data_IF_998058133034
#
_entry.id   IF_998058133034
#
_cell.length_a   1.000
_cell.length_b   1.000
_cell.length_c   1.000
_cell.angle_alpha   90.00
_cell.angle_beta   90.00
_cell.angle_gamma   90.00
#
_symmetry.space_group_name_H-M   'P 1'
#
loop_
_entity.id
_entity.type
_entity.pdbx_description
1 polymer ?
#
# COMPACT_ATOMS: atom_id res chain seq x y z
N UNK A 1 -9.68 -7.86 11.37
CA UNK A 1 -8.61 -8.94 11.75
C UNK A 1 -8.07 -9.15 10.40
N UNK A 2 -6.24 -8.79 10.55
CA UNK A 2 -5.47 -8.72 9.53
C UNK A 2 -5.53 -10.50 9.04
N UNK A 3 -4.74 -10.73 8.19
CA UNK A 3 -4.76 -12.38 6.87
C UNK A 3 -3.63 -13.33 7.75
N UNK A 4 -2.23 -12.39 8.49
CA UNK A 4 -1.12 -13.12 9.40
C UNK A 4 -1.98 -13.87 10.19
N UNK A 5 -2.71 -12.10 11.27
CA UNK A 5 -3.34 -12.49 12.48
C UNK A 5 -4.25 -13.82 12.18
N UNK A 6 -5.06 -14.04 11.21
CA UNK A 6 -6.10 -15.00 10.71
C UNK A 6 -5.22 -16.43 11.16
N UNK A 7 -3.88 -16.76 9.80
CA UNK A 7 -3.42 -17.44 9.59
C UNK A 7 -2.81 -18.22 11.10
N UNK A 8 -2.13 -17.47 11.76
CA UNK A 8 -1.49 -17.43 12.67
C UNK A 8 -2.33 -17.86 14.50
N UNK A 9 -3.39 -17.38 14.47
CA UNK A 9 -4.05 -17.62 15.74
C UNK A 9 -4.05 -19.03 16.27
N UNK A 10 -4.06 -19.58 15.58
CA UNK A 10 -4.10 -21.36 15.97
C UNK A 10 -2.76 -22.23 16.14
N UNK A 11 -1.61 -21.63 16.23
CA UNK A 11 -0.49 -21.93 16.38
C UNK A 11 -0.15 -21.60 17.76
N UNK A 12 0.40 -22.60 18.73
CA UNK A 12 0.42 -22.56 20.25
C UNK A 12 1.43 -23.12 20.41
N UNK A 13 2.54 -23.57 19.58
CA UNK A 13 3.70 -24.03 19.81
C UNK A 13 4.81 -23.77 19.14
N UNK A 14 5.38 -22.59 19.04
CA UNK A 14 6.30 -21.57 18.33
C UNK A 14 7.58 -22.55 18.66
N UNK A 15 8.91 -22.38 17.03
CA UNK A 15 9.84 -23.43 17.43
C UNK A 15 10.84 -21.84 16.71
N UNK A 16 10.94 -21.22 17.10
CA UNK A 16 11.77 -20.10 16.71
C UNK A 16 11.94 -19.55 15.70
N UNK A 17 12.92 -18.37 14.99
CA UNK A 17 12.53 -17.73 13.65
C UNK A 17 11.82 -18.37 12.68
N UNK A 18 12.38 -19.51 12.49
CA UNK A 18 12.34 -20.10 11.15
C UNK A 18 10.66 -20.32 11.22
N UNK A 19 10.14 -20.91 11.82
CA UNK A 19 8.80 -21.09 12.37
C UNK A 19 7.92 -19.67 11.98
N UNK A 20 8.23 -18.68 12.41
CA UNK A 20 7.60 -17.53 12.84
C UNK A 20 7.85 -16.78 10.93
N UNK A 21 8.67 -16.69 10.44
CA UNK A 21 8.99 -16.79 9.40
C UNK A 21 8.12 -17.67 8.24
N UNK A 22 8.14 -18.76 8.43
CA UNK A 22 7.62 -19.88 7.42
C UNK A 22 5.59 -19.63 7.75
N UNK A 23 4.83 -19.24 8.83
CA UNK A 23 3.97 -18.68 8.71
C UNK A 23 3.45 -17.69 8.64
N UNK A 24 4.15 -16.19 8.47
CA UNK A 24 4.29 -15.46 8.11
C UNK A 24 3.98 -15.46 6.22
N UNK A 25 4.93 -16.40 5.70
CA UNK A 25 5.05 -16.34 4.65
C UNK A 25 3.76 -17.02 3.93
N UNK A 26 3.19 -18.11 4.66
CA UNK A 26 1.78 -18.38 4.64
C UNK A 26 0.32 -17.32 4.81
N UNK A 27 0.83 -16.47 5.56
CA UNK A 27 -0.34 -15.56 5.80
C UNK A 27 -0.35 -14.45 4.29
N UNK A 28 1.73 -14.33 4.02
CA UNK A 28 1.43 -13.25 2.59
C UNK A 28 0.73 -14.09 1.35
N UNK A 29 0.52 -15.55 1.48
CA UNK A 29 0.37 -16.12 0.27
C UNK A 29 -1.25 -16.13 0.63
N UNK A 30 -2.45 -16.15 2.07
CA UNK A 30 -3.34 -16.33 1.80
C UNK A 30 -3.48 -15.08 1.82
N UNK A 31 -3.10 -14.00 2.39
CA UNK A 31 -3.60 -12.29 1.50
C UNK A 31 -3.43 -12.05 0.07
N UNK A 32 -2.23 -12.93 -0.45
CA UNK A 32 -2.37 -12.69 -2.05
C UNK A 32 -3.92 -12.96 -3.08
N UNK A 33 -4.28 -14.20 -2.32
CA UNK A 33 -5.88 -14.27 -2.92
C UNK A 33 -6.83 -13.73 -2.78
N UNK A 34 -6.98 -12.39 -2.29
CA UNK A 34 -7.65 -11.25 -1.93
C UNK A 34 -7.21 -9.84 -2.89
N UNK A 35 -6.12 -9.89 -3.24
CA UNK A 35 -5.41 -9.06 -4.37
C UNK A 35 -5.67 -9.40 -5.33
N UNK A 36 -6.16 -8.02 -6.43
CA UNK A 36 -6.53 -7.74 -7.60
C UNK A 36 -5.53 -7.30 -8.25
N UNK A 37 -5.28 -8.16 -9.27
CA UNK A 37 -4.18 -8.19 -10.63
C UNK A 37 -4.65 -6.38 -11.52
N UNK A 38 -3.42 -5.95 -11.01
CA UNK A 38 -3.43 -4.46 -12.00
C UNK A 38 -2.74 -4.54 -13.35
N UNK A 39 -3.59 -4.86 -14.37
CA UNK A 39 -3.48 -4.79 -15.95
C UNK A 39 -2.29 -3.93 -16.64
N UNK A 40 -2.78 -2.69 -15.82
CA UNK A 40 -1.94 -1.44 -16.46
C UNK A 40 -0.40 -0.88 -15.22
N UNK A 41 0.16 -1.65 -14.61
CA UNK A 41 1.06 -1.70 -13.66
C UNK A 41 2.24 -0.88 -13.78
N UNK A 42 3.03 -0.97 -15.48
CA UNK A 42 3.97 -0.21 -16.25
C UNK A 42 3.75 0.90 -16.06
N UNK A 43 2.26 1.29 -16.65
CA UNK A 43 2.15 2.51 -16.94
C UNK A 43 1.61 3.01 -15.36
N UNK A 44 1.78 2.85 -14.67
CA UNK A 44 1.57 4.02 -12.96
C UNK A 44 3.47 4.66 -12.84
N UNK A 45 4.35 4.28 -13.09
CA UNK A 45 5.19 5.18 -13.07
C UNK A 45 5.42 6.17 -13.81
N UNK A 46 5.02 6.16 -14.84
CA UNK A 46 4.93 7.26 -16.03
C UNK A 46 3.70 7.99 -15.23
N UNK A 47 2.56 7.73 -15.01
CA UNK A 47 1.51 8.20 -14.14
C UNK A 47 1.79 8.86 -13.11
N UNK A 48 2.58 8.54 -12.21
CA UNK A 48 3.27 9.14 -10.64
C UNK A 48 4.03 9.97 -11.20
N UNK A 49 4.72 9.96 -12.39
CA UNK A 49 5.62 11.17 -12.66
C UNK A 49 5.19 12.31 -12.79
N UNK A 50 4.07 11.85 -14.03
CA UNK A 50 3.32 13.02 -14.46
C UNK A 50 2.31 13.69 -13.44
N UNK A 51 1.70 12.92 -12.63
CA UNK A 51 1.13 13.67 -11.63
C UNK A 51 1.63 13.95 -10.18
N UNK A 52 3.16 13.79 -10.19
CA UNK A 52 4.44 14.64 -9.44
C UNK A 52 4.63 16.36 -10.14
N UNK A 53 4.76 16.29 -11.54
CA UNK A 53 5.30 17.23 -12.28
C UNK A 53 3.83 18.19 -12.09
N UNK A 54 2.40 17.48 -12.60
CA UNK A 54 1.15 18.47 -12.32
C UNK A 54 0.82 19.00 -10.67
N UNK A 55 1.40 17.69 -10.07
CA UNK A 55 1.35 18.65 -8.31
C UNK A 55 2.07 20.00 -8.44
N UNK A 56 3.36 20.06 -8.34
CA UNK A 56 4.49 20.82 -8.50
C UNK A 56 3.87 22.41 -8.93
N UNK A 57 3.37 22.20 -10.54
CA UNK A 57 3.20 23.13 -11.14
C UNK A 57 1.94 23.71 -10.60
N UNK A 58 0.78 22.90 -9.72
CA UNK A 58 -0.41 23.73 -9.22
C UNK A 58 0.12 23.93 -7.48
N UNK A 59 1.10 23.64 -7.38
CA UNK A 59 1.82 24.49 -6.04
C UNK A 59 2.62 25.49 -5.93
N UNK A 60 3.08 25.62 -7.46
CA UNK A 60 4.06 27.07 -7.60
C UNK A 60 3.20 27.78 -8.08
N UNK A 61 1.70 27.66 -8.26
CA UNK A 61 0.93 28.65 -8.41
C UNK A 61 0.54 28.92 -7.49
N UNK A 62 0.63 30.11 -6.40
CA UNK A 62 0.52 30.33 -5.25
C UNK A 62 -1.08 30.00 -5.89
N UNK A 63 -1.90 29.56 -4.88
CA UNK A 63 -3.27 29.86 -4.61
C UNK A 63 -3.92 30.86 -4.15
N UNK A 64 -4.28 31.58 -4.85
CA UNK A 64 -4.55 33.43 -4.13
C UNK A 64 -5.24 33.08 -3.68
N UNK A 65 -5.75 32.61 -2.55
CA UNK A 65 -6.63 33.14 -1.23
C UNK A 65 -7.41 34.03 -1.68
N UNK A 66 -8.35 33.68 -2.25
CA UNK A 66 -9.40 35.71 -2.45
C UNK A 66 -9.26 35.51 -1.05
N UNK A 67 -9.18 36.58 -0.12
CA UNK A 67 -9.59 37.23 1.03
C UNK A 67 -10.94 37.92 0.48
N UNK A 68 -11.66 37.80 0.72
CA UNK A 68 -12.90 38.88 0.03
C UNK A 68 -13.02 39.48 2.15
N UNK A 69 -12.51 40.49 1.60
CA UNK A 69 -13.06 41.66 2.68
C UNK A 69 -14.88 41.90 2.42
N UNK A 70 -15.10 42.17 4.13
CA UNK A 70 -16.70 41.85 4.39
C UNK A 70 -16.89 43.62 4.30
#
# INVERSE_FOLDING_TARGET
MGTIRRVTRNVKRWRGAGMALGWVAAGMIEANKGFRRLKARKQLAILGAALQTHHDRMTIKPVAHVTRAA
#
